data_IF_182469799893
#
_entry.id   IF_182469799893
#
_cell.length_a   1.000
_cell.length_b   1.000
_cell.length_c   1.000
_cell.angle_alpha   90.00
_cell.angle_beta   90.00
_cell.angle_gamma   90.00
#
_symmetry.space_group_name_H-M   'P 1'
#
loop_
_entity.id
_entity.type
_entity.pdbx_description
1 polymer ?
#
# COMPACT_ATOMS: atom_id res chain seq x y z
N UNK A 1 -21.67 3.69 19.35
CA UNK A 1 -20.53 4.03 18.68
C UNK A 1 -19.33 3.02 19.08
N UNK A 2 -19.01 2.58 18.22
CA UNK A 2 -17.34 1.54 18.23
C UNK A 2 -16.21 2.21 18.67
N UNK A 3 -15.53 2.02 19.36
CA UNK A 3 -15.16 3.09 20.20
C UNK A 3 -12.79 3.10 19.90
N UNK A 4 -12.89 1.67 19.16
CA UNK A 4 -11.82 1.23 18.54
C UNK A 4 -10.79 2.29 18.26
N UNK A 5 -9.69 2.69 18.94
CA UNK A 5 -8.53 3.85 18.16
C UNK A 5 -7.86 3.68 17.10
N UNK A 6 -7.59 1.96 16.95
CA UNK A 6 -6.62 1.69 16.60
C UNK A 6 -7.37 -0.10 15.65
N UNK A 7 -7.09 0.05 14.26
CA UNK A 7 -7.56 -0.49 13.57
C UNK A 7 -6.76 -1.63 12.77
N UNK A 8 -6.38 -3.43 12.59
CA UNK A 8 -5.23 -3.37 11.80
C UNK A 8 -6.49 -4.70 10.97
N UNK A 9 -6.09 -4.41 9.60
CA UNK A 9 -6.37 -5.23 8.14
C UNK A 9 -5.46 -6.06 8.07
N UNK A 10 -5.63 -7.69 7.48
CA UNK A 10 -4.64 -8.07 7.08
C UNK A 10 -5.62 -8.45 5.97
N UNK A 11 -5.21 -9.11 4.01
CA UNK A 11 -5.49 -9.24 3.15
C UNK A 11 -6.46 -8.34 2.85
N UNK A 12 -7.23 -7.06 3.07
CA UNK A 12 -8.63 -6.58 2.75
C UNK A 12 -8.80 -6.53 1.23
N UNK A 13 -7.77 -7.11 0.58
CA UNK A 13 -7.44 -6.74 -0.45
C UNK A 13 -8.38 -8.73 -1.89
N UNK A 14 -8.10 -9.55 -0.61
CA UNK A 14 -8.59 -11.01 -0.88
C UNK A 14 -9.74 -10.78 -1.21
N UNK A 15 -9.75 -11.68 -3.15
CA UNK A 15 -10.64 -11.58 -4.21
C UNK A 15 -11.16 -10.38 -4.94
N UNK A 16 -10.49 -9.35 -4.53
CA UNK A 16 -10.36 -8.05 -5.15
C UNK A 16 -9.98 -7.59 -6.46
N UNK A 17 -10.29 -7.12 -7.50
CA UNK A 17 -9.94 -6.74 -8.73
C UNK A 17 -9.59 -5.26 -8.12
N UNK A 18 -8.84 -4.87 -9.16
CA UNK A 18 -7.92 -3.41 -9.74
C UNK A 18 -9.05 -1.99 -9.39
N UNK A 19 -10.28 -2.30 -9.88
CA UNK A 19 -11.44 -1.05 -9.92
C UNK A 19 -12.12 -1.16 -8.52
N UNK A 20 -12.25 -2.15 -7.48
CA UNK A 20 -12.79 -2.31 -6.37
C UNK A 20 -11.35 -1.98 -5.06
N UNK A 21 -10.72 -2.14 -5.55
CA UNK A 21 -9.12 -1.59 -4.74
C UNK A 21 -9.59 -0.36 -4.51
N UNK A 22 -9.69 0.74 -5.37
CA UNK A 22 -9.75 1.65 -5.38
C UNK A 22 -10.82 2.33 -4.41
N UNK A 23 -11.84 2.47 -4.28
CA UNK A 23 -13.36 2.32 -3.51
C UNK A 23 -12.88 1.94 -1.93
N UNK A 24 -12.01 0.81 -1.56
CA UNK A 24 -11.60 0.31 -0.50
C UNK A 24 -10.64 1.40 -0.16
N UNK A 25 -9.40 1.57 -0.77
CA UNK A 25 -8.35 2.92 -0.78
C UNK A 25 -9.17 3.70 -0.05
N UNK A 26 -10.08 4.30 -1.09
CA UNK A 26 -10.77 5.68 -0.26
C UNK A 26 -11.83 5.40 0.84
N UNK A 27 -12.18 4.07 0.91
CA UNK A 27 -13.27 3.84 2.20
C UNK A 27 -12.21 4.21 3.07
N UNK A 28 -10.57 3.20 3.37
CA UNK A 28 -10.17 3.09 4.55
C UNK A 28 -9.58 4.47 4.76
N UNK A 29 -9.10 5.33 3.89
CA UNK A 29 -8.78 6.68 3.94
C UNK A 29 -9.87 7.77 4.48
N UNK A 30 -11.07 7.18 4.44
CA UNK A 30 -12.56 7.71 5.50
C UNK A 30 -12.49 7.83 6.51
N UNK A 31 -12.13 6.56 6.98
CA UNK A 31 -12.07 5.93 8.09
C UNK A 31 -10.55 6.03 9.25
N UNK A 32 -9.63 6.52 8.27
CA UNK A 32 -8.56 6.81 9.26
C UNK A 32 -8.94 8.08 9.53
N UNK A 33 -9.44 8.83 9.33
CA UNK A 33 -10.05 10.53 9.45
C UNK A 33 -10.01 10.50 10.83
N UNK A 34 -10.51 9.50 11.55
CA UNK A 34 -10.99 9.57 13.00
C UNK A 34 -9.65 7.99 13.96
N UNK A 35 -9.30 7.00 13.30
CA UNK A 35 -8.97 5.96 13.62
C UNK A 35 -7.44 6.16 12.94
N UNK A 36 -6.46 5.40 13.72
CA UNK A 36 -5.41 4.85 13.34
C UNK A 36 -5.57 3.19 12.38
N UNK A 37 -5.01 3.54 11.59
CA UNK A 37 -5.44 1.96 10.58
C UNK A 37 -3.89 1.59 10.01
N UNK A 38 -3.48 0.59 10.45
CA UNK A 38 -2.71 -0.65 9.90
C UNK A 38 -3.07 -1.20 8.93
N UNK A 39 -2.63 -1.51 7.59
CA UNK A 39 -3.37 -1.97 6.49
C UNK A 39 -2.19 -2.73 5.60
N UNK A 40 -2.39 -4.12 5.62
CA UNK A 40 -1.75 -5.01 4.75
C UNK A 40 -2.26 -5.14 3.86
N UNK A 41 -1.35 -5.46 2.64
CA UNK A 41 -1.72 -5.36 0.88
C UNK A 41 -1.03 -5.18 0.29
N UNK A 42 -1.19 -5.93 -1.24
CA UNK A 42 -0.26 -6.63 -2.32
C UNK A 42 -0.78 -5.47 -3.33
N UNK A 43 -2.31 -5.14 -3.26
CA UNK A 43 -2.87 -4.35 -4.14
C UNK A 43 -2.13 -2.30 -3.95
N UNK A 44 -1.64 -1.85 -4.89
CA UNK A 44 -0.81 -0.88 -5.29
C UNK A 44 -2.55 0.20 -5.10
N UNK A 45 -3.42 -0.18 -5.57
CA UNK A 45 -4.71 1.05 -6.20
C UNK A 45 -4.97 1.10 -4.29
N UNK A 46 -5.02 0.07 -3.65
CA UNK A 46 -5.32 0.28 -1.55
C UNK A 46 -4.02 1.17 -1.25
N UNK A 47 -2.54 0.50 -1.76
CA UNK A 47 -1.53 1.34 -0.89
C UNK A 47 -1.16 2.75 -0.93
N UNK A 48 -1.93 3.16 -2.57
CA UNK A 48 -1.67 4.46 -2.70
C UNK A 48 -2.32 5.61 -1.92
N UNK A 49 -3.61 4.91 -1.34
CA UNK A 49 -4.15 5.96 -0.54
C UNK A 49 -3.36 5.64 1.50
N UNK A 50 -2.38 5.24 1.34
CA UNK A 50 -2.36 5.53 3.03
C UNK A 50 -1.43 6.92 2.97
N UNK A 51 -1.55 7.47 3.93
CA UNK A 51 -1.06 8.47 4.63
C UNK A 51 1.11 8.15 4.62
N UNK A 52 0.89 6.75 5.33
CA UNK A 52 2.38 6.24 4.86
C UNK A 52 2.79 4.73 4.96
N UNK A 53 3.81 4.60 3.81
CA UNK A 53 3.80 3.63 2.93
C UNK A 53 4.80 2.73 3.41
N UNK A 54 5.14 1.86 4.41
CA UNK A 54 5.73 0.64 4.80
C UNK A 54 5.85 -0.64 3.56
N UNK A 55 7.23 -0.90 3.14
CA UNK A 55 7.62 -1.97 2.34
C UNK A 55 8.33 -2.62 3.51
N UNK A 56 7.40 -4.29 3.26
CA UNK A 56 8.48 -5.15 4.10
C UNK A 56 8.93 -6.39 3.68
N UNK A 57 10.42 -6.76 4.08
CA UNK A 57 10.93 -7.29 3.33
C UNK A 57 11.55 -8.42 4.25
N UNK A 58 11.74 -9.58 3.44
CA UNK A 58 12.64 -10.28 4.07
C UNK A 58 13.84 -10.95 3.65
N UNK A 59 14.49 -11.26 4.21
CA UNK A 59 15.79 -11.79 4.31
C UNK A 59 15.94 -13.31 4.90
N UNK A 60 15.85 -13.90 3.94
CA UNK A 60 16.07 -15.92 4.07
C UNK A 60 17.53 -16.21 4.15
N UNK A 61 18.44 -16.60 5.55
CA UNK A 61 19.78 -16.93 5.60
C UNK A 61 19.45 -18.70 6.30
N UNK A 62 20.78 -19.24 5.99
CA UNK A 62 21.04 -20.62 6.57
C UNK A 62 20.96 -20.63 7.69
N UNK A 63 21.44 -19.10 8.83
CA UNK A 63 20.98 -19.02 9.90
C UNK A 63 20.07 -19.12 10.93
N UNK A 64 19.53 -17.81 9.86
CA UNK A 64 17.94 -17.41 10.67
C UNK A 64 17.41 -16.45 9.50
N UNK A 65 16.21 -16.32 9.40
CA UNK A 65 14.93 -15.38 9.06
C UNK A 65 15.27 -14.11 9.25
N UNK A 66 15.54 -12.71 8.38
CA UNK A 66 15.27 -11.54 9.30
C UNK A 66 14.05 -10.77 8.23
N UNK A 67 13.19 -10.17 9.19
CA UNK A 67 12.45 -9.58 8.21
C UNK A 67 12.40 -7.88 8.76
N UNK A 68 12.72 -6.80 7.45
CA UNK A 68 13.12 -5.48 8.01
C UNK A 68 11.78 -4.82 7.43
N UNK A 69 11.79 -3.56 7.42
CA UNK A 69 10.88 -2.94 7.09
C UNK A 69 11.43 -1.30 7.37
N UNK A 70 10.79 -0.51 6.04
CA UNK A 70 11.12 0.92 5.32
C UNK A 70 9.63 1.91 5.27
N UNK A 71 9.93 2.75 5.81
CA UNK A 71 8.96 3.49 5.30
C UNK A 71 9.47 4.05 3.81
N UNK A 72 8.35 4.37 2.66
CA UNK A 72 8.88 4.97 1.24
C UNK A 72 7.90 6.24 1.39
N UNK A 73 9.02 6.82 0.43
CA UNK A 73 8.65 8.77 0.33
C UNK A 73 8.84 8.67 -1.12
N UNK A 74 8.24 9.77 -1.50
CA UNK A 74 8.75 10.42 -2.85
C UNK A 74 8.78 9.54 -3.81
N UNK A 75 9.80 9.10 -4.42
CA UNK A 75 9.92 8.51 -5.73
C UNK A 75 10.30 7.02 -5.10
N UNK A 76 10.73 6.98 -4.21
CA UNK A 76 10.69 5.24 -3.15
C UNK A 76 9.28 5.23 -3.27
N UNK A 77 8.14 5.70 -3.09
CA UNK A 77 6.76 4.75 -2.89
C UNK A 77 6.48 5.23 -4.81
N UNK A 78 6.80 5.94 -5.00
CA UNK A 78 6.20 6.07 -6.88
C UNK A 78 6.94 4.44 -7.24
N UNK A 79 7.93 3.78 -7.04
CA UNK A 79 8.74 2.97 -7.35
C UNK A 79 7.81 1.46 -7.13
N UNK A 80 8.15 1.54 -5.60
CA UNK A 80 6.80 0.32 -4.99
C UNK A 80 5.62 0.30 -6.01
N UNK A 81 5.18 1.52 -5.60
CA UNK A 81 2.74 1.40 -6.50
C UNK A 81 3.74 0.90 -8.12
N UNK A 82 5.24 1.19 -8.51
CA UNK A 82 5.21 0.79 -10.04
C UNK A 82 5.71 -1.05 -10.39
N UNK A 83 6.65 -1.46 -8.99
CA UNK A 83 6.50 -2.85 -9.07
C UNK A 83 5.35 -3.74 -8.26
N UNK A 84 4.84 -3.19 -7.42
CA UNK A 84 3.62 -3.93 -7.46
C UNK A 84 2.68 -3.88 -8.46
N UNK A 85 2.10 -3.18 -9.26
CA UNK A 85 1.33 -3.71 -10.80
C UNK A 85 2.08 -4.11 -11.77
N UNK A 86 3.45 -4.02 -12.16
CA UNK A 86 4.33 -4.51 -13.22
C UNK A 86 5.17 -5.98 -12.95
N UNK A 87 5.08 -6.40 -11.81
CA UNK A 87 6.13 -7.21 -10.82
C UNK A 87 7.76 -7.23 -11.43
N UNK A 88 8.09 -5.86 -12.01
CA UNK A 88 9.43 -5.23 -12.46
C UNK A 88 9.65 -4.02 -11.78
N UNK A 89 11.15 -4.16 -11.46
CA UNK A 89 11.10 -2.95 -10.59
C UNK A 89 11.77 -1.65 -11.28
N UNK A 90 11.84 -1.84 -12.97
CA UNK A 90 12.00 -0.76 -13.19
C UNK A 90 11.01 -0.66 -15.11
N UNK A 91 10.13 -0.33 -14.54
CA UNK A 91 8.82 0.00 -15.47
C UNK A 91 8.70 1.47 -16.32
N UNK A 92 9.00 2.63 -16.91
CA UNK A 92 8.67 4.31 -16.67
C UNK A 92 6.74 3.92 -16.90
N UNK A 93 6.57 2.99 -17.88
CA UNK A 93 5.06 3.26 -17.76
C UNK A 93 4.31 3.03 -16.93
N UNK A 94 4.89 1.83 -16.01
CA UNK A 94 4.31 1.24 -14.30
C UNK A 94 4.35 2.54 -13.30
N UNK A 95 5.47 3.52 -13.39
CA UNK A 95 6.16 4.71 -13.07
C UNK A 95 4.77 5.79 -12.88
N UNK A 96 4.44 6.07 -14.30
CA UNK A 96 3.76 7.01 -14.79
C UNK A 96 2.49 6.51 -14.60
N UNK A 97 1.85 5.11 -14.23
CA UNK A 97 0.19 4.94 -13.62
C UNK A 97 0.73 4.85 -12.22
N UNK A 98 1.82 5.00 -11.58
CA UNK A 98 1.95 5.39 -9.97
C UNK A 98 1.64 6.50 -9.79
N UNK A 99 2.12 6.93 -10.32
CA UNK A 99 2.24 8.68 -9.90
C UNK A 99 0.93 9.36 -10.55
N UNK A 100 -0.10 8.84 -11.61
CA UNK A 100 -1.39 9.21 -11.92
C UNK A 100 -2.04 8.46 -10.68
N UNK A 101 -1.58 7.52 -10.01
CA UNK A 101 -2.65 6.55 -8.77
C UNK A 101 -2.61 7.81 -7.56
N UNK A 102 -1.40 8.13 -7.47
CA UNK A 102 -0.64 9.16 -6.20
C UNK A 102 -1.35 9.98 -5.81
N UNK A 103 -1.40 10.45 -7.73
CA UNK A 103 -2.37 11.90 -7.66
C UNK A 103 -3.76 12.12 -7.29
N UNK A 104 -4.43 10.90 -7.60
CA UNK A 104 -5.86 10.53 -7.77
C UNK A 104 -6.48 9.98 -6.04
N UNK A 105 -5.32 9.43 -5.72
CA UNK A 105 -5.59 9.50 -4.41
C UNK A 105 -4.77 10.42 -3.04
N UNK A 106 -4.49 12.05 -3.57
CA UNK A 106 -4.43 12.57 -2.77
C UNK A 106 -5.29 13.91 -3.09
N UNK A 107 -6.31 13.99 -3.51
CA UNK A 107 -7.33 14.68 -4.36
C UNK A 107 -8.61 13.75 -3.45
#
# INVERSE_FOLDING_TARGET
>A
MDQTPTLIFDEIDANIGGRLGDRVGRKMREIASGRQIFLITHLPQIASFAERHFKVTKKVSKSATQVNYVQLEGQARVRELAEMMSGQKESDIAKTHAEAMLKSASS
#
